data_IF_575828463901
#
_entry.id   IF_575828463901
#
_cell.length_a   1.000
_cell.length_b   1.000
_cell.length_c   1.000
_cell.angle_alpha   90.00
_cell.angle_beta   90.00
_cell.angle_gamma   90.00
#
_symmetry.space_group_name_H-M   'P 1'
#
loop_
_entity.id
_entity.type
_entity.pdbx_description
1 polymer ?
#
# COMPACT_ATOMS: atom_id res chain seq x y z
N UNK A 1 15.36 6.30 7.77
CA UNK A 1 14.28 6.43 7.67
C UNK A 1 12.96 7.18 8.46
N UNK A 2 12.56 8.34 8.18
CA UNK A 2 11.33 9.09 8.96
C UNK A 2 10.17 7.73 9.90
N UNK A 3 9.83 8.11 10.98
CA UNK A 3 8.19 7.79 11.41
C UNK A 3 7.36 8.49 11.94
N UNK A 4 6.58 7.50 11.63
CA UNK A 4 5.01 8.20 12.46
C UNK A 4 4.19 7.59 12.89
N UNK A 5 3.57 7.67 13.77
CA UNK A 5 2.72 6.99 14.42
C UNK A 5 1.44 6.66 13.32
N UNK A 6 0.71 5.39 13.80
CA UNK A 6 -0.35 4.82 13.10
C UNK A 6 -1.45 4.85 13.50
N UNK A 7 -1.84 5.78 13.39
CA UNK A 7 -3.04 6.53 13.68
C UNK A 7 -3.29 6.45 16.04
N UNK A 8 -4.48 6.80 16.06
CA UNK A 8 -4.24 7.11 18.02
C UNK A 8 -3.83 5.83 18.18
N UNK A 9 -3.01 6.33 19.23
CA UNK A 9 -2.56 4.99 20.45
C UNK A 9 -2.07 3.44 19.17
N UNK A 10 -1.53 4.35 18.25
CA UNK A 10 -0.81 2.65 17.43
C UNK A 10 0.81 3.04 16.98
N UNK A 11 1.24 1.36 16.73
CA UNK A 11 2.65 1.68 16.66
C UNK A 11 3.58 3.15 15.99
N UNK A 12 4.39 2.92 15.88
CA UNK A 12 5.36 3.33 15.77
C UNK A 12 6.11 3.03 14.34
N UNK A 13 5.51 3.53 12.70
CA UNK A 13 5.89 2.69 12.11
C UNK A 13 6.72 3.66 10.61
N UNK A 14 7.63 3.09 9.98
CA UNK A 14 8.16 4.11 8.83
C UNK A 14 7.47 4.59 7.88
N UNK A 15 7.64 6.00 7.68
CA UNK A 15 7.00 6.90 6.71
C UNK A 15 6.92 5.57 5.14
N UNK A 16 7.34 4.67 4.87
CA UNK A 16 7.64 4.27 3.67
C UNK A 16 7.18 2.46 4.44
N UNK A 17 6.21 2.09 3.72
CA UNK A 17 6.04 0.50 4.21
C UNK A 17 6.48 -0.35 3.05
N UNK A 18 7.11 -1.60 3.34
CA UNK A 18 7.70 -2.42 2.22
C UNK A 18 6.19 -3.37 1.62
N UNK A 19 5.56 -3.02 1.01
CA UNK A 19 4.56 -3.99 0.19
C UNK A 19 4.86 -5.03 -0.52
N UNK A 20 4.79 -6.01 0.19
CA UNK A 20 5.29 -7.48 -0.57
C UNK A 20 4.49 -8.36 -1.32
N UNK A 21 3.52 -7.62 -2.56
CA UNK A 21 2.41 -7.86 -3.16
C UNK A 21 3.71 -8.38 -4.57
N UNK A 22 4.93 -7.19 -5.37
CA UNK A 22 5.25 -7.86 -5.98
C UNK A 22 6.68 -9.25 -5.60
N UNK A 23 6.61 -9.56 -4.69
CA UNK A 23 7.44 -10.65 -4.21
C UNK A 23 6.90 -12.02 -4.32
N UNK A 24 5.31 -11.64 -4.07
CA UNK A 24 4.80 -12.86 -4.11
C UNK A 24 4.42 -13.27 -5.59
N UNK A 25 4.98 -12.82 -6.70
CA UNK A 25 4.46 -13.22 -8.25
C UNK A 25 3.73 -12.64 -8.81
N UNK A 26 2.87 -12.06 -8.57
CA UNK A 26 1.48 -10.75 -9.22
C UNK A 26 2.08 -9.91 -10.49
N UNK A 27 3.44 -9.56 -10.11
CA UNK A 27 3.83 -8.35 -11.34
C UNK A 27 5.04 -9.04 -11.93
N UNK A 28 5.25 -10.66 -11.89
CA UNK A 28 6.24 -10.97 -12.84
C UNK A 28 6.93 -11.71 -12.13
N UNK A 29 8.14 -12.92 -12.40
CA UNK A 29 8.90 -13.58 -11.47
C UNK A 29 9.63 -12.57 -10.48
N UNK A 30 9.82 -13.42 -9.27
CA UNK A 30 11.04 -12.93 -8.25
C UNK A 30 11.50 -13.86 -8.20
N UNK A 31 13.09 -13.65 -8.18
CA UNK A 31 13.74 -14.66 -7.09
C UNK A 31 13.21 -14.75 -5.41
N UNK A 32 13.19 -15.75 -4.56
CA UNK A 32 13.46 -16.00 -3.33
C UNK A 32 14.48 -15.53 -2.65
N UNK A 33 15.62 -15.89 -3.48
CA UNK A 33 16.84 -15.48 -2.67
C UNK A 33 17.05 -14.02 -2.72
N UNK A 34 16.75 -13.44 -4.02
CA UNK A 34 17.03 -11.64 -3.99
C UNK A 34 15.76 -10.90 -3.43
N UNK A 35 14.43 -11.81 -2.97
CA UNK A 35 13.28 -11.46 -2.35
C UNK A 35 13.83 -10.85 -0.65
N UNK A 36 14.52 -11.92 -0.29
CA UNK A 36 14.90 -12.11 0.87
C UNK A 36 15.97 -10.77 1.48
N UNK A 37 16.88 -10.55 0.08
CA UNK A 37 17.79 -9.63 0.58
C UNK A 37 17.22 -8.06 0.54
N UNK A 38 16.06 -8.33 -0.61
CA UNK A 38 15.89 -6.78 -0.57
C UNK A 38 15.08 -6.35 0.80
N UNK A 39 14.22 -7.79 1.30
CA UNK A 39 13.42 -7.16 2.60
C UNK A 39 14.57 -6.71 3.77
N UNK A 40 15.82 -7.40 3.61
CA UNK A 40 16.67 -7.76 4.36
C UNK A 40 17.46 -5.89 4.48
N UNK A 41 17.54 -5.41 3.48
CA UNK A 41 17.91 -4.10 3.13
C UNK A 41 16.93 -3.22 3.18
N UNK A 42 16.08 -3.65 3.17
CA UNK A 42 14.98 -2.62 3.33
C UNK A 42 14.73 -2.20 4.77
N UNK A 43 14.99 -3.47 5.77
CA UNK A 43 15.09 -3.50 7.51
C UNK A 43 16.14 -2.69 7.71
N UNK A 44 17.30 -2.88 7.12
CA UNK A 44 18.83 -2.11 7.30
C UNK A 44 18.68 -0.38 7.07
N UNK A 45 17.89 -0.32 6.52
CA UNK A 45 17.76 1.28 5.66
C UNK A 45 16.31 1.67 6.76
N UNK A 46 16.40 1.09 8.18
CA UNK A 46 15.08 1.29 8.43
C UNK A 46 13.10 1.60 8.61
N UNK A 47 13.35 0.72 7.45
CA UNK A 47 11.92 0.28 7.51
C UNK A 47 11.66 -0.72 8.24
N UNK A 48 10.08 -0.34 9.04
CA UNK A 48 9.80 -1.81 9.85
C UNK A 48 8.48 -2.00 9.69
N UNK A 49 8.01 -1.35 8.92
CA UNK A 49 6.28 -1.90 8.59
C UNK A 49 6.46 -2.23 6.96
N UNK A 50 5.63 -3.79 7.41
CA UNK A 50 5.64 -4.42 6.07
C UNK A 50 4.05 -5.08 6.00
N UNK A 51 3.52 -4.91 4.57
CA UNK A 51 2.24 -5.11 4.06
C UNK A 51 2.43 -6.07 3.63
N UNK A 52 1.77 -7.56 3.61
CA UNK A 52 1.05 -8.27 2.65
C UNK A 52 -0.48 -8.78 2.86
N UNK A 53 -1.01 -10.37 2.48
CA UNK A 53 -2.10 -10.52 2.61
C UNK A 53 -2.48 -11.93 2.37
N UNK A 54 -3.15 -12.88 2.74
CA UNK A 54 -3.10 -14.11 2.14
C UNK A 54 -3.18 -14.36 0.93
N UNK A 55 -4.07 -13.27 0.14
CA UNK A 55 -4.27 -13.31 -1.34
C UNK A 55 -2.89 -13.15 -2.12
N UNK A 56 -1.73 -12.93 -1.09
CA UNK A 56 -0.56 -12.33 -2.38
C UNK A 56 0.37 -13.55 -2.94
N UNK A 57 -0.08 -14.78 -3.01
CA UNK A 57 0.98 -16.04 -3.38
C UNK A 57 1.23 -16.39 -2.69
N UNK A 58 2.74 -16.50 -2.52
CA UNK A 58 4.11 -16.82 -1.99
C UNK A 58 4.72 -15.77 -1.09
N UNK A 59 3.84 -14.48 -0.83
CA UNK A 59 4.82 -13.14 -0.25
C UNK A 59 4.67 -13.05 1.46
N UNK A 60 3.71 -14.41 2.35
CA UNK A 60 3.81 -14.40 3.52
C UNK A 60 4.86 -15.07 3.92
N UNK A 61 4.63 -16.52 2.84
CA UNK A 61 6.11 -17.20 3.27
C UNK A 61 7.56 -16.74 2.50
N UNK A 62 7.30 -15.74 2.08
CA UNK A 62 8.84 -14.90 1.56
C UNK A 62 9.02 -14.30 2.89
N UNK A 63 7.91 -13.35 3.37
CA UNK A 63 8.23 -12.65 4.42
C UNK A 63 8.42 -13.18 5.93
N UNK A 64 7.54 -14.62 6.15
CA UNK A 64 7.84 -15.46 7.04
C UNK A 64 9.58 -15.56 7.27
N UNK A 65 10.01 -16.40 6.38
CA UNK A 65 11.71 -16.83 6.05
C UNK A 65 12.96 -15.57 5.87
N UNK A 66 12.35 -14.71 5.87
CA UNK A 66 13.02 -13.05 5.89
C UNK A 66 12.50 -12.33 7.09
N UNK A 67 11.78 -12.51 7.89
CA UNK A 67 11.81 -11.93 9.36
C UNK A 67 12.38 -12.90 10.67
N UNK A 68 12.46 -14.51 9.99
CA UNK A 68 12.86 -15.14 11.39
C UNK A 68 14.03 -14.48 11.68
N UNK A 69 13.84 -14.31 13.50
CA UNK A 69 15.39 -13.87 14.32
C UNK A 69 14.62 -12.15 14.30
N UNK A 70 13.66 -11.37 13.24
CA UNK A 70 13.85 -10.20 13.63
C UNK A 70 12.41 -9.48 13.68
N UNK A 71 11.62 -10.44 14.12
CA UNK A 71 10.20 -10.50 13.90
C UNK A 71 9.69 -9.31 15.09
N UNK A 72 10.28 -9.31 16.05
CA UNK A 72 9.79 -8.11 17.82
C UNK A 72 10.48 -7.06 17.05
N UNK A 73 10.94 -6.52 16.16
CA UNK A 73 11.29 -4.75 15.29
C UNK A 73 10.58 -4.74 14.75
N UNK A 74 9.53 -5.57 13.89
CA UNK A 74 8.74 -5.30 12.91
C UNK A 74 7.27 -5.26 13.07
N UNK A 75 6.92 -4.39 12.63
CA UNK A 75 5.29 -3.99 12.30
C UNK A 75 5.08 -4.98 11.06
N UNK A 76 4.04 -6.12 11.16
CA UNK A 76 3.62 -6.72 10.46
C UNK A 76 2.15 -6.43 9.70
N UNK A 77 1.48 -5.83 8.93
CA UNK A 77 0.02 -5.82 7.68
C UNK A 77 -0.57 -7.08 7.41
N UNK A 78 -1.30 -8.05 7.42
CA UNK A 78 -1.92 -8.31 6.20
C UNK A 78 -3.31 -8.53 6.43
N UNK A 79 -3.86 -9.42 5.55
CA UNK A 79 -5.21 -9.17 4.98
C UNK A 79 -6.09 -10.53 5.15
N UNK A 80 -7.27 -10.46 5.51
CA UNK A 80 -8.19 -11.44 5.30
C UNK A 80 -8.59 -10.99 3.78
N UNK A 81 -8.41 -12.17 2.67
CA UNK A 81 -8.81 -11.87 0.75
C UNK A 81 -10.44 -12.72 0.59
N UNK A 82 -10.06 -12.12 -0.33
CA UNK A 82 -11.56 -13.36 -1.00
C UNK A 82 -12.99 -12.55 -0.29
N UNK A 83 -14.03 -13.23 -0.95
CA UNK A 83 -15.36 -12.92 -0.62
C UNK A 83 -15.87 -13.63 0.85
N UNK A 84 -15.45 -14.65 1.07
CA UNK A 84 -15.87 -15.31 2.49
C UNK A 84 -15.30 -15.23 3.60
N UNK A 85 -16.40 -14.29 4.49
CA UNK A 85 -16.43 -13.94 5.96
C UNK A 85 -17.05 -14.80 6.43
N UNK A 86 -17.30 -15.63 6.22
CA UNK A 86 -17.96 -16.27 7.56
C UNK A 86 -16.61 -16.67 8.62
N UNK A 87 -17.24 -17.16 10.13
CA UNK A 87 -16.44 -17.31 11.11
C UNK A 87 -15.37 -18.18 10.77
N UNK A 88 -15.97 -19.21 10.03
CA UNK A 88 -14.80 -20.50 9.75
C UNK A 88 -13.59 -20.09 8.89
N UNK A 89 -13.95 -19.41 7.70
CA UNK A 89 -12.92 -18.63 7.06
C UNK A 89 -12.26 -17.75 7.60
N UNK A 90 -12.57 -16.61 8.52
CA UNK A 90 -11.80 -16.41 9.24
C UNK A 90 -10.88 -16.82 10.00
N UNK A 91 -11.47 -17.49 10.73
CA UNK A 91 -10.23 -18.23 11.58
C UNK A 91 -9.09 -19.15 11.09
N UNK A 92 -9.75 -19.57 9.70
CA UNK A 92 -8.54 -20.76 8.86
C UNK A 92 -7.78 -19.41 8.03
N UNK A 93 -8.03 -18.71 7.25
CA UNK A 93 -6.80 -17.41 7.00
C UNK A 93 -5.91 -16.56 8.21
N UNK A 94 -6.61 -16.30 9.31
CA UNK A 94 -5.59 -16.19 10.23
C UNK A 94 -4.60 -17.15 10.68
N UNK A 95 -5.25 -18.23 11.07
CA UNK A 95 -4.04 -19.57 11.23
C UNK A 95 -3.38 -19.82 10.15
N UNK A 96 -3.69 -19.85 9.24
CA UNK A 96 -2.70 -20.07 8.18
C UNK A 96 -1.70 -19.03 8.14
N UNK A 97 -2.15 -17.65 7.77
CA UNK A 97 -1.25 -16.42 7.63
C UNK A 97 -0.14 -16.82 8.90
N UNK A 98 -0.60 -17.23 10.12
CA UNK A 98 0.34 -16.62 11.45
C UNK A 98 1.10 -17.99 10.94
N UNK A 99 1.24 -19.78 10.67
CA UNK A 99 1.44 -20.46 10.74
C UNK A 99 2.81 -20.02 9.59
N UNK A 100 2.46 -19.76 8.16
CA UNK A 100 3.26 -19.48 7.19
C UNK A 100 4.25 -18.03 7.03
N UNK A 101 4.09 -17.18 8.08
CA UNK A 101 4.36 -15.77 8.50
C UNK A 101 5.49 -16.54 9.25
N UNK A 102 5.53 -17.59 10.01
CA UNK A 102 6.29 -18.02 11.18
C UNK A 102 6.26 -17.38 12.42
N UNK A 103 4.86 -16.74 12.82
CA UNK A 103 4.57 -15.99 13.97
C UNK A 103 3.66 -16.34 14.97
N UNK A 104 3.20 -16.13 16.17
CA UNK A 104 2.07 -16.05 16.86
C UNK A 104 1.04 -14.59 16.62
N UNK A 105 1.74 -13.34 16.05
CA UNK A 105 0.64 -12.60 16.35
C UNK A 105 1.13 -11.53 14.74
N UNK A 106 -0.04 -10.99 14.44
CA UNK A 106 -0.20 -10.25 13.68
C UNK A 106 -0.17 -8.79 13.84
N UNK A 107 0.46 -7.60 13.19
CA UNK A 107 0.24 -6.26 14.23
C UNK A 107 -0.91 -5.83 13.87
N UNK A 108 -1.50 -5.66 12.86
CA UNK A 108 -2.36 -4.64 11.89
C UNK A 108 -3.29 -5.61 10.53
N UNK A 109 -4.17 -6.51 10.81
CA UNK A 109 -4.98 -7.68 10.41
C UNK A 109 -6.33 -6.64 10.02
N UNK A 110 -6.29 -6.77 8.52
CA UNK A 110 -7.10 -5.95 7.61
C UNK A 110 -8.14 -6.44 7.27
N UNK A 111 -9.08 -5.85 6.57
CA UNK A 111 -10.52 -6.53 5.67
C UNK A 111 -9.91 -5.93 4.47
N UNK A 112 -9.72 -6.81 3.31
CA UNK A 112 -8.57 -6.63 1.92
C UNK A 112 -9.63 -5.55 1.20
N UNK A 113 -11.05 -5.95 1.43
CA UNK A 113 -12.49 -5.11 0.39
C UNK A 113 -13.38 -5.32 1.36
N UNK A 114 -14.32 -4.78 1.35
CA UNK A 114 -15.71 -4.61 1.42
C UNK A 114 -16.64 -5.87 1.45
N UNK A 115 -17.35 -6.86 1.79
CA UNK A 115 -17.77 -7.65 1.37
C UNK A 115 -19.39 -7.83 2.21
N UNK A 116 -20.36 -7.58 1.08
CA UNK A 116 -21.71 -6.52 1.30
C UNK A 116 -22.89 -7.58 1.45
N UNK A 117 -22.19 -9.31 1.21
CA UNK A 117 -22.84 -10.28 1.67
C UNK A 117 -22.77 -10.93 2.92
N UNK A 118 -21.48 -10.04 3.45
CA UNK A 118 -21.25 -10.53 4.94
C UNK A 118 -21.86 -9.15 5.99
N UNK A 119 -22.65 -9.35 7.07
CA UNK A 119 -23.07 -8.07 7.79
C UNK A 119 -21.61 -7.98 8.14
N UNK A 120 -20.70 -6.69 8.71
CA UNK A 120 -20.00 -6.23 9.16
C UNK A 120 -20.02 -6.26 10.22
N UNK A 121 -21.18 -6.57 10.90
CA UNK A 121 -20.75 -6.47 12.61
C UNK A 121 -20.15 -7.80 13.03
N UNK A 122 -20.64 -9.16 12.32
CA UNK A 122 -20.46 -10.40 12.66
C UNK A 122 -18.91 -10.47 12.09
N UNK A 123 -18.72 -10.00 11.18
CA UNK A 123 -16.88 -9.91 10.37
C UNK A 123 -16.48 -8.66 12.00
N UNK A 124 -16.40 -7.81 12.34
CA UNK A 124 -15.93 -7.42 13.31
C UNK A 124 -15.88 -7.77 14.73
N UNK A 125 -17.24 -8.21 15.00
CA UNK A 125 -17.13 -9.57 16.22
C UNK A 125 -15.86 -10.37 16.33
N UNK A 126 -15.76 -11.19 14.94
CA UNK A 126 -15.01 -11.93 15.12
C UNK A 126 -13.50 -11.92 15.26
N UNK A 127 -13.46 -10.43 14.67
CA UNK A 127 -11.72 -10.05 14.81
C UNK A 127 -11.92 -9.55 16.22
N UNK A 128 -13.01 -8.85 16.78
CA UNK A 128 -12.64 -8.56 18.06
C UNK A 128 -12.22 -9.82 18.91
N UNK A 129 -12.74 -10.68 18.93
CA UNK A 129 -12.19 -12.56 19.04
C UNK A 129 -10.64 -12.72 19.04
N UNK A 130 -10.29 -12.24 17.84
CA UNK A 130 -8.78 -12.55 17.40
C UNK A 130 -7.75 -12.07 18.29
N UNK A 131 -8.64 -10.38 18.25
CA UNK A 131 -7.45 -9.61 19.38
C UNK A 131 -7.89 -9.77 21.19
N UNK A 132 -8.75 -10.22 21.29
CA UNK A 132 -8.18 -10.52 22.82
C UNK A 132 -7.63 -11.45 22.84
N UNK A 133 -7.58 -12.96 21.67
CA UNK A 133 -6.88 -14.51 21.70
C UNK A 133 -5.60 -13.74 21.22
N UNK A 134 -4.94 -12.56 21.16
CA UNK A 134 -3.61 -12.19 20.89
C UNK A 134 -3.56 -12.39 19.92
N UNK A 135 -3.89 -13.23 18.58
CA UNK A 135 -3.54 -13.70 17.23
C UNK A 135 -3.47 -11.90 16.34
N UNK A 136 -4.00 -11.09 16.62
CA UNK A 136 -3.92 -9.36 15.73
C UNK A 136 -3.82 -8.56 16.94
N UNK A 137 -3.38 -7.75 16.77
CA UNK A 137 -2.69 -6.37 18.24
C UNK A 137 -4.24 -5.78 17.22
N UNK A 138 -3.97 -5.19 16.39
CA UNK A 138 -4.96 -4.24 15.69
C UNK A 138 -5.81 -4.38 13.87
N UNK A 139 -7.02 -3.75 13.86
CA UNK A 139 -7.63 -4.52 13.01
C UNK A 139 -7.68 -2.56 12.04
N UNK A 140 -7.83 -3.42 10.80
CA UNK A 140 -7.72 -2.16 9.39
C UNK A 140 -8.77 -2.63 8.84
N UNK A 141 -8.88 -1.58 7.49
CA UNK A 141 -9.60 -1.66 6.57
C UNK A 141 -9.00 -1.31 5.24
N UNK A 142 -9.15 -1.50 4.32
CA UNK A 142 -8.45 -1.53 2.87
C UNK A 142 -9.32 -1.52 1.64
N UNK A 143 -9.66 -0.45 0.91
CA UNK A 143 -10.53 0.22 -0.30
C UNK A 143 -12.41 0.36 0.66
N UNK A 144 -12.38 0.38 1.55
CA UNK A 144 -13.54 0.78 2.34
C UNK A 144 -13.81 2.42 2.34
N UNK A 145 -15.13 2.52 1.62
CA UNK A 145 -15.58 4.09 1.75
C UNK A 145 -15.83 4.65 2.87
N UNK A 146 -16.16 6.11 3.30
CA UNK A 146 -16.03 6.66 4.28
C UNK A 146 -17.76 5.95 4.98
N UNK A 147 -19.08 5.84 4.21
CA UNK A 147 -19.63 5.07 5.04
C UNK A 147 -19.85 3.70 5.60
N UNK A 148 -18.58 2.72 4.73
CA UNK A 148 -18.39 1.47 5.08
C UNK A 148 -17.59 1.69 6.29
N UNK A 149 -16.75 2.85 6.53
CA UNK A 149 -15.71 2.73 7.71
C UNK A 149 -16.58 3.40 8.68
N UNK A 150 -17.75 4.25 8.89
CA UNK A 150 -17.92 4.08 9.78
C UNK A 150 -19.07 3.22 10.22
N UNK A 151 -19.71 2.51 9.36
CA UNK A 151 -20.36 0.94 9.93
C UNK A 151 -19.32 0.49 10.79
N UNK A 152 -18.08 0.54 10.18
CA UNK A 152 -16.99 -0.95 10.66
C UNK A 152 -16.63 -0.24 12.58
N UNK A 153 -16.84 1.43 12.49
CA UNK A 153 -16.30 2.05 13.50
C UNK A 153 -17.09 1.87 14.66
N UNK A 154 -18.30 1.74 14.33
CA UNK A 154 -19.54 1.26 14.89
C UNK A 154 -19.61 0.10 16.28
N UNK A 155 -18.52 -1.11 15.45
CA UNK A 155 -18.77 -2.10 15.80
C UNK A 155 -17.16 -1.87 16.95
N UNK A 156 -15.95 -1.03 16.74
CA UNK A 156 -14.79 -1.10 17.24
C UNK A 156 -13.96 -0.29 17.22
N UNK A 157 -12.87 -0.18 17.44
CA UNK A 157 -12.02 0.59 17.16
C UNK A 157 -11.27 0.13 16.03
N UNK A 158 -10.93 0.99 14.89
CA UNK A 158 -10.29 0.89 13.64
C UNK A 158 -8.83 1.75 13.55
N UNK A 159 -7.59 0.93 13.97
CA UNK A 159 -6.54 1.71 13.41
C UNK A 159 -6.07 2.46 12.47
N UNK A 160 -6.38 1.59 11.67
CA UNK A 160 -5.68 1.81 10.07
C UNK A 160 -6.78 1.67 8.76
N UNK A 161 -6.34 2.49 7.84
CA UNK A 161 -7.20 2.34 6.13
C UNK A 161 -6.02 2.12 5.38
N UNK A 162 -6.54 1.66 4.42
CA UNK A 162 -5.70 1.32 3.70
C UNK A 162 -5.73 1.53 2.17
N UNK A 163 -6.59 3.06 2.02
CA UNK A 163 -7.23 3.39 0.67
C UNK A 163 -6.04 3.48 -0.79
N UNK A 164 -6.21 3.36 -2.05
CA UNK A 164 -5.67 3.46 -3.01
C UNK A 164 -5.07 4.79 -3.25
N UNK A 165 -4.10 5.69 -3.33
CA UNK A 165 -3.91 6.53 -2.99
C UNK A 165 -2.27 7.09 -3.86
N UNK A 166 -2.23 8.29 -4.99
CA UNK A 166 -1.46 8.23 -6.05
C UNK A 166 -1.38 9.79 -6.58
N UNK A 167 -0.62 10.32 -7.26
CA UNK A 167 -0.53 11.62 -8.20
C UNK A 167 -1.70 11.07 -9.43
N UNK A 168 -2.00 10.30 -9.28
CA UNK A 168 -2.55 9.82 -11.16
C UNK A 168 -4.29 9.60 -10.25
N UNK A 169 -4.49 8.69 -9.51
CA UNK A 169 -5.44 8.53 -8.28
C UNK A 169 -5.52 9.03 -7.11
N UNK A 170 -6.12 10.48 -6.86
CA UNK A 170 -5.89 10.79 -5.94
C UNK A 170 -7.79 11.77 -5.56
N UNK A 171 -8.65 11.75 -5.88
CA UNK A 171 -9.48 12.74 -6.09
C UNK A 171 -10.71 11.74 -4.89
N UNK A 172 -11.19 10.31 -5.45
CA UNK A 172 -12.09 9.63 -4.89
C UNK A 172 -11.74 9.63 -3.13
N UNK A 173 -10.34 9.39 -3.34
CA UNK A 173 -10.14 8.75 -1.52
C UNK A 173 -9.98 10.55 -0.96
N UNK A 174 -9.95 11.48 -1.51
CA UNK A 174 -10.00 12.77 -0.37
C UNK A 174 -11.07 12.73 0.52
N UNK A 175 -12.09 12.37 0.63
CA UNK A 175 -12.98 12.21 1.65
C UNK A 175 -12.91 11.22 2.86
N UNK A 176 -12.33 9.98 2.49
CA UNK A 176 -11.94 8.98 2.96
C UNK A 176 -10.64 9.18 3.62
N UNK A 177 -9.48 10.06 3.17
CA UNK A 177 -8.81 10.56 3.90
C UNK A 177 -8.76 11.54 4.95
N UNK A 178 -9.56 12.64 4.91
CA UNK A 178 -10.43 13.53 5.75
C UNK A 178 -11.08 12.90 6.79
N UNK A 179 -12.00 12.03 6.68
CA UNK A 179 -12.61 11.45 7.64
C UNK A 179 -11.66 10.40 8.50
N UNK A 180 -10.92 9.88 8.38
CA UNK A 180 -9.47 8.89 8.95
C UNK A 180 -8.61 9.76 9.94
N UNK A 181 -8.44 10.84 9.41
CA UNK A 181 -7.56 11.65 9.52
C UNK A 181 -8.09 12.54 10.74
N UNK A 182 -9.29 13.00 11.05
CA UNK A 182 -10.18 13.64 12.08
C UNK A 182 -10.52 12.78 12.96
N UNK A 183 -10.54 11.16 12.45
CA UNK A 183 -10.82 9.94 13.51
C UNK A 183 -10.10 9.13 14.38
N UNK A 184 -8.66 9.86 14.09
CA UNK A 184 -7.67 9.26 14.53
C UNK A 184 -7.09 7.79 13.74
N UNK A 185 -7.34 7.72 12.77
CA UNK A 185 -7.56 6.59 12.35
C UNK A 185 -6.19 6.62 11.01
N UNK A 186 -5.15 5.71 11.25
CA UNK A 186 -4.11 5.67 10.25
C UNK A 186 -3.77 4.93 8.87
N UNK A 187 -2.95 6.10 8.04
CA UNK A 187 -3.47 5.88 6.89
C UNK A 187 -2.24 5.34 5.90
N UNK A 188 -2.48 4.38 5.34
CA UNK A 188 -1.40 3.43 4.80
C UNK A 188 -1.79 3.23 3.10
N UNK A 189 -1.16 4.45 2.80
CA UNK A 189 -1.37 4.53 1.21
C UNK A 189 -1.08 3.24 0.34
N UNK A 190 -1.62 2.55 -0.39
CA UNK A 190 -1.55 1.89 -1.49
C UNK A 190 -1.33 2.18 -2.95
N UNK A 191 -0.93 1.31 -3.83
CA UNK A 191 -0.97 1.55 -5.76
C UNK A 191 0.31 2.60 -5.85
N UNK A 192 0.61 3.65 -4.60
CA UNK A 192 1.88 5.02 -4.82
C UNK A 192 2.38 4.92 -5.77
N UNK A 193 2.84 3.98 -6.30
CA UNK A 193 3.36 3.79 -7.89
C UNK A 193 2.40 3.33 -9.29
N UNK A 194 1.11 3.41 -9.20
CA UNK A 194 0.36 3.20 -10.13
C UNK A 194 0.70 1.90 -10.62
N UNK A 195 1.15 0.58 -9.66
CA UNK A 195 1.47 -0.66 -9.69
C UNK A 195 2.64 -0.23 -11.25
N UNK A 196 3.50 0.75 -10.50
CA UNK A 196 4.88 0.67 -12.03
C UNK A 196 4.95 2.24 -12.64
N UNK A 197 3.58 2.34 -13.21
CA UNK A 197 3.47 3.24 -14.58
C UNK A 197 3.98 4.97 -14.19
N UNK A 198 3.96 5.19 -12.37
CA UNK A 198 4.50 6.26 -12.26
C UNK A 198 6.10 6.57 -12.02
N UNK A 199 6.80 5.02 -12.26
CA UNK A 199 8.37 4.78 -12.38
C UNK A 199 9.00 5.76 -13.64
N UNK A 200 8.08 5.83 -14.88
CA UNK A 200 8.89 6.45 -16.20
C UNK A 200 9.53 5.56 -16.96
N UNK A 201 9.85 3.79 -16.70
CA UNK A 201 10.02 2.56 -17.09
C UNK A 201 9.24 2.25 -18.38
N UNK A 202 7.75 2.71 -18.45
CA UNK A 202 7.05 1.57 -19.09
C UNK A 202 7.09 2.87 -20.18
N UNK A 203 7.22 2.24 -22.10
CA UNK A 203 6.71 3.32 -22.76
C UNK A 203 5.43 2.95 -24.07
N UNK A 204 4.80 3.21 -24.62
CA UNK A 204 4.33 3.10 -25.63
C UNK A 204 4.40 1.67 -26.40
N UNK A 205 3.52 0.60 -26.12
CA UNK A 205 3.63 -0.60 -26.76
C UNK A 205 4.69 -1.24 -25.82
N UNK A 206 4.94 -0.98 -24.92
CA UNK A 206 5.12 -1.94 -23.71
C UNK A 206 4.37 -3.22 -23.60
N UNK A 207 4.78 -4.41 -23.46
CA UNK A 207 3.89 -5.66 -23.34
C UNK A 207 4.64 -6.81 -22.19
N UNK A 208 3.48 -6.55 -21.39
CA UNK A 208 4.23 -7.34 -20.13
C UNK A 208 3.74 -8.78 -20.73
N UNK A 209 4.29 -9.89 -19.79
CA UNK A 209 4.64 -11.53 -19.76
C UNK A 209 2.87 -11.83 -19.12
N UNK A 210 3.23 -13.55 -20.10
CA UNK A 210 1.41 -13.46 -19.46
C UNK A 210 1.10 -13.69 -17.89
N UNK A 211 2.04 -13.98 -16.90
CA UNK A 211 2.17 -14.39 -15.65
C UNK A 211 1.76 -12.70 -14.72
N UNK A 212 2.04 -11.61 -15.85
CA UNK A 212 1.70 -9.94 -15.36
C UNK A 212 0.47 -9.87 -15.00
N UNK A 213 -0.10 -9.61 -14.34
CA UNK A 213 -1.38 -8.99 -13.69
C UNK A 213 -1.52 -7.68 -14.79
N UNK A 214 -0.64 -6.81 -14.80
CA UNK A 214 -0.39 -5.16 -15.54
C UNK A 214 -1.23 -5.69 -16.52
N UNK A 215 -1.39 -6.40 -17.26
CA UNK A 215 -1.69 -6.54 -18.47
C UNK A 215 -3.18 -6.61 -18.55
N UNK A 216 -3.94 -6.69 -17.45
CA UNK A 216 -5.32 -6.32 -17.48
C UNK A 216 -5.96 -5.19 -17.12
N UNK A 217 -4.60 -4.20 -16.87
CA UNK A 217 -5.33 -2.70 -16.21
C UNK A 217 -5.57 -1.41 -18.16
N UNK A 218 -6.93 -1.44 -18.04
CA UNK A 218 -6.67 -0.66 -18.52
C UNK A 218 -5.63 0.70 -19.18
N UNK A 219 -5.23 1.30 -17.55
CA UNK A 219 -4.65 2.20 -18.01
C UNK A 219 -2.93 1.79 -17.97
N UNK A 220 -2.60 0.74 -18.72
CA UNK A 220 -0.88 0.31 -19.99
C UNK A 220 -1.55 0.40 -21.33
N UNK A 221 -2.91 0.75 -21.63
CA UNK A 221 -3.29 0.64 -23.16
C UNK A 221 -4.07 2.18 -23.39
N UNK A 222 -3.67 1.88 -25.17
CA UNK A 222 -4.79 2.91 -25.48
C UNK A 222 -4.11 4.33 -25.63
N UNK A 223 -4.89 5.42 -25.73
CA UNK A 223 -4.90 6.59 -25.38
C UNK A 223 -4.53 6.98 -24.28
N UNK A 224 -5.54 6.51 -22.79
CA UNK A 224 -4.86 6.59 -21.92
C UNK A 224 -3.77 6.75 -21.28
N UNK A 225 -2.90 5.54 -21.53
CA UNK A 225 -1.53 5.05 -21.32
C UNK A 225 -0.25 6.04 -22.29
N UNK A 226 -1.28 6.81 -23.28
CA UNK A 226 0.16 7.72 -23.95
C UNK A 226 -0.46 9.00 -23.07
N UNK A 227 -1.63 9.56 -22.70
CA UNK A 227 -1.57 10.47 -22.20
C UNK A 227 -0.76 10.47 -20.11
N UNK A 228 -1.02 9.48 -19.81
CA UNK A 228 -0.35 9.33 -18.34
C UNK A 228 1.35 9.23 -18.96
N UNK A 229 1.99 8.57 -19.76
CA UNK A 229 3.09 8.95 -20.05
C UNK A 229 3.60 9.73 -20.10
N UNK A 230 2.71 10.93 -21.25
CA UNK A 230 3.32 12.34 -20.81
C UNK A 230 3.31 12.97 -19.82
N UNK A 231 2.14 13.04 -18.58
CA UNK A 231 2.32 13.15 -17.86
C UNK A 231 4.00 13.09 -16.72
N UNK A 232 4.01 11.59 -16.54
CA UNK A 232 5.09 11.29 -15.91
C UNK A 232 6.25 11.87 -16.60
N UNK A 233 6.54 12.04 -17.90
CA UNK A 233 7.43 12.75 -18.79
C UNK A 233 7.70 14.22 -17.78
N UNK A 234 6.28 14.56 -18.19
CA UNK A 234 6.77 16.35 -17.46
C UNK A 234 6.84 16.27 -15.88
N UNK A 235 6.21 15.52 -15.12
CA UNK A 235 6.96 15.04 -13.61
C UNK A 235 8.20 14.59 -13.58
N UNK A 236 9.47 14.09 -14.39
CA UNK A 236 10.56 13.35 -14.49
C UNK A 236 11.20 14.80 -14.58
N UNK A 237 10.97 15.51 -15.72
CA UNK A 237 11.53 16.63 -16.33
C UNK A 237 11.53 17.59 -14.63
N UNK A 238 10.30 17.85 -14.23
CA UNK A 238 10.48 18.43 -13.11
C UNK A 238 11.24 18.06 -11.70
N UNK A 239 11.04 16.86 -11.21
CA UNK A 239 12.01 15.90 -10.83
C UNK A 239 13.33 16.21 -10.96
N UNK A 240 13.95 15.85 -12.09
CA UNK A 240 15.16 15.88 -12.87
C UNK A 240 15.69 17.28 -12.24
N UNK A 241 14.97 18.52 -12.98
CA UNK A 241 15.58 19.81 -11.91
C UNK A 241 16.13 20.34 -10.97
N UNK A 242 15.74 19.17 -9.70
CA UNK A 242 15.78 19.07 -8.29
C UNK A 242 16.67 17.79 -8.03
N UNK A 243 17.35 17.44 -8.77
CA UNK A 243 18.39 15.94 -8.60
C UNK A 243 17.46 14.78 -7.92
N UNK A 244 16.52 14.43 -8.70
CA UNK A 244 15.40 13.88 -8.69
C UNK A 244 14.74 12.83 -9.32
N UNK A 245 14.34 11.76 -9.55
CA UNK A 245 13.56 11.17 -10.49
C UNK A 245 11.36 11.21 -10.22
N UNK A 246 10.80 10.60 -11.11
CA UNK A 246 9.44 10.65 -10.68
C UNK A 246 9.42 9.84 -10.01
N UNK A 247 9.90 8.62 -9.70
CA UNK A 247 9.72 7.55 -8.81
C UNK A 247 9.60 8.14 -7.26
N UNK A 248 10.79 9.01 -7.35
CA UNK A 248 11.39 9.51 -5.52
C UNK A 248 9.79 10.50 -5.48
N UNK A 249 9.64 11.42 -6.80
CA UNK A 249 8.45 12.75 -6.88
C UNK A 249 6.98 11.72 -6.12
N UNK A 250 6.73 10.83 -6.88
CA UNK A 250 5.52 9.85 -6.38
C UNK A 250 5.80 9.73 -4.82
N UNK A 251 6.39 8.89 -4.54
CA UNK A 251 6.48 8.67 -3.48
C UNK A 251 6.04 9.60 -2.16
N UNK A 252 7.30 10.45 -2.21
CA UNK A 252 7.66 11.93 -1.81
C UNK A 252 6.44 12.80 -1.50
N UNK A 253 5.42 12.70 -2.64
CA UNK A 253 4.16 13.70 -2.55
C UNK A 253 2.93 13.05 -1.96
N UNK A 254 2.91 11.63 -1.84
CA UNK A 254 2.30 10.75 -0.97
C UNK A 254 2.27 11.13 0.60
N UNK A 255 3.59 11.72 0.58
CA UNK A 255 3.81 11.53 2.34
C UNK A 255 3.82 12.91 2.56
N UNK A 256 3.59 13.16 1.77
CA UNK A 256 3.56 14.87 2.25
C UNK A 256 2.04 15.66 2.51
N UNK A 257 1.34 14.74 2.00
CA UNK A 257 -0.29 14.52 2.04
C UNK A 257 -0.41 14.43 3.84
N UNK A 258 -0.91 15.39 4.25
CA UNK A 258 -0.94 15.68 6.15
C UNK A 258 -2.04 14.16 6.42
N UNK A 259 -2.77 13.78 5.89
CA UNK A 259 -3.62 12.28 6.80
C UNK A 259 -2.62 11.55 6.56
N UNK A 260 -1.36 11.12 5.21
CA UNK A 260 -1.02 9.82 4.92
C UNK A 260 0.11 9.71 6.24
N UNK A 261 0.19 8.28 6.72
CA UNK A 261 1.00 7.98 7.79
C UNK A 261 2.30 7.15 6.58
N UNK A 262 1.77 6.11 5.87
CA UNK A 262 3.02 5.41 5.66
C UNK A 262 2.33 5.16 4.18
N UNK A 263 3.46 5.43 2.83
CA UNK A 263 3.11 4.99 1.57
C UNK A 263 3.53 3.80 1.52
N UNK A 264 3.04 2.61 1.22
CA UNK A 264 2.84 1.61 0.76
C UNK A 264 3.49 1.05 -0.80
N UNK A 265 5.01 0.50 -0.79
CA UNK A 265 5.71 0.58 -2.23
C UNK A 265 6.42 -0.88 -2.38
N UNK A 266 6.34 -0.88 -2.92
CA UNK A 266 6.33 -2.56 -3.91
C UNK A 266 7.56 -2.16 -4.42
N UNK A 267 8.59 -3.20 -3.79
CA UNK A 267 10.39 -3.13 -3.84
C UNK A 267 10.79 -4.84 -4.46
N UNK A 268 11.40 -5.01 -5.37
CA UNK A 268 11.78 -6.55 -6.49
C UNK A 268 13.06 -6.01 -5.90
N UNK A 269 14.13 -4.95 -5.61
CA UNK A 269 15.58 -4.98 -5.73
C UNK A 269 15.97 -4.15 -5.02
N UNK A 270 17.29 -4.42 -4.38
CA UNK A 270 18.18 -2.86 -3.95
C UNK A 270 18.23 -1.73 -4.00
N UNK A 271 17.97 -1.18 -5.36
CA UNK A 271 17.89 0.21 -5.81
C UNK A 271 16.57 0.76 -5.93
N UNK A 272 15.88 -0.21 -5.80
CA UNK A 272 14.03 0.02 -5.47
C UNK A 272 13.82 0.90 -3.83
N UNK A 273 14.32 -0.15 -2.79
CA UNK A 273 14.72 -0.12 -1.76
C UNK A 273 15.71 1.60 -1.59
N UNK A 274 17.16 1.96 -2.01
CA UNK A 274 17.36 2.96 -2.07
C UNK A 274 16.10 4.36 -2.86
N UNK A 275 15.83 3.93 -3.83
CA UNK A 275 14.64 4.95 -4.60
C UNK A 275 13.83 5.44 -3.10
N UNK A 276 13.14 4.19 -2.67
CA UNK A 276 12.08 4.74 -1.44
C UNK A 276 12.64 5.37 -0.14
N UNK A 277 13.97 4.97 0.17
CA UNK A 277 14.52 5.67 1.10
C UNK A 277 15.00 7.48 0.85
N UNK A 278 15.22 7.06 -0.55
CA UNK A 278 15.62 9.07 -0.77
C UNK A 278 14.53 9.68 -0.89
N UNK A 279 13.41 9.05 -1.35
CA UNK A 279 12.09 9.47 -1.35
C UNK A 279 11.43 9.88 0.09
N UNK A 280 11.68 9.40 1.03
CA UNK A 280 11.41 9.53 2.35
C UNK A 280 11.87 10.44 3.16
N UNK A 281 12.98 10.81 2.24
CA UNK A 281 13.96 12.36 3.07
C UNK A 281 13.85 13.42 1.98
N UNK A 282 12.45 13.60 1.16
CA UNK A 282 11.93 14.56 0.41
C UNK A 282 11.50 15.08 1.14
N UNK A 283 11.09 16.48 1.75
CA UNK A 283 10.16 17.13 2.13
C UNK A 283 9.48 18.08 1.15
N UNK A 284 8.81 18.32 0.56
CA UNK A 284 8.18 18.70 -0.84
C UNK A 284 7.38 20.25 -0.51
N UNK A 285 8.19 21.39 -0.42
CA UNK A 285 7.41 22.59 0.19
C UNK A 285 6.23 22.80 -0.47
N UNK A 286 4.92 23.52 0.19
CA UNK A 286 4.08 24.47 -0.66
C UNK A 286 4.08 24.75 -1.81
N UNK A 287 5.33 25.07 -2.02
CA UNK A 287 4.53 25.75 -3.47
C UNK A 287 4.93 25.02 -4.78
N UNK A 288 6.24 23.58 -4.01
CA UNK A 288 6.56 22.25 -5.08
C UNK A 288 5.11 21.57 -5.06
N UNK A 289 4.02 21.43 -3.75
CA UNK A 289 3.42 21.12 -4.45
C UNK A 289 2.05 21.72 -5.22
N UNK A 290 2.44 22.91 -5.29
CA UNK A 290 1.42 23.31 -6.14
C UNK A 290 1.69 23.42 -7.85
N UNK A 291 3.38 23.84 -8.28
CA UNK A 291 3.29 23.07 -8.89
C UNK A 291 3.30 21.87 -9.69
N UNK A 292 3.29 20.84 -8.91
CA UNK A 292 3.00 19.58 -9.42
C UNK A 292 2.01 19.62 -9.21
N UNK A 293 0.86 19.98 -8.41
CA UNK A 293 -0.45 20.15 -9.10
C UNK A 293 -1.28 20.77 -10.08
N UNK A 294 -0.34 21.74 -10.68
CA UNK A 294 -0.46 22.41 -11.58
C UNK A 294 -0.01 21.48 -13.35
N UNK A 295 1.00 20.86 -12.95
CA UNK A 295 1.26 19.80 -14.00
C UNK A 295 0.08 19.18 -14.11
N UNK A 296 -0.11 18.11 -13.31
CA UNK A 296 -1.14 16.91 -13.20
C UNK A 296 -2.68 17.64 -13.55
N UNK A 297 -2.69 18.93 -13.01
CA UNK A 297 -4.38 19.70 -13.97
C UNK A 297 -4.28 19.91 -15.14
N UNK A 298 -3.30 20.13 -16.12
CA UNK A 298 -3.04 20.38 -17.76
C UNK A 298 -3.43 19.12 -18.61
N UNK A 299 -3.00 17.75 -17.68
CA UNK A 299 -3.71 16.60 -18.48
C UNK A 299 -4.70 16.32 -17.57
N UNK A 300 -5.56 16.26 -16.56
CA UNK A 300 -6.18 15.49 -15.94
C UNK A 300 -7.89 15.64 -16.85
N UNK A 301 -8.27 16.54 -17.56
CA UNK A 301 -9.29 17.00 -18.82
C UNK A 301 -9.07 15.81 -19.87
N UNK A 302 -7.84 15.08 -19.91
CA UNK A 302 -7.82 14.33 -20.78
C UNK A 302 -8.12 12.91 -20.51
N UNK A 303 -8.39 12.43 -19.11
CA UNK A 303 -8.31 11.14 -18.48
C UNK A 303 -9.98 11.58 -17.47
N UNK A 304 -11.10 11.40 -18.74
CA UNK A 304 -12.06 11.82 -18.25
C UNK A 304 -12.90 10.55 -17.03
N UNK A 305 -12.68 9.97 -16.89
CA UNK A 305 -12.92 8.63 -15.15
C UNK A 305 -11.63 8.08 -15.11
N UNK A 306 -11.52 7.84 -13.84
CA UNK A 306 -10.80 7.21 -12.55
C UNK A 306 -10.85 5.57 -13.94
N UNK A 307 -10.36 5.01 -14.27
CA UNK A 307 -10.08 3.88 -14.64
C UNK A 307 -10.17 2.93 -13.50
N UNK A 308 -11.43 2.79 -13.04
CA UNK A 308 -12.30 1.62 -12.31
C UNK A 308 -11.60 0.22 -12.65
N UNK A 309 -10.64 -0.31 -11.57
CA UNK A 309 -10.40 -1.70 -11.66
C UNK A 309 -10.05 -2.46 -13.06
#
# INVERSE_FOLDING_TARGET
MKQRQLGKNGPMVSTVCFGAWPIGGGMGKVDQTQAIKTIHSAIESGVNFFDTAEGYNTSEMVLGKALEGKRHNIVLASKLSGEDHSIGHIRNAINNSLKVLKTDYIDIYQLHTPQPNWPIEDTMSELVKLKQEGKILHIGLSNYSVEETISATACTSIQSSQPRYNLIFNNEEKATLEFCYQNGIGIMAHSVLAKGLLTGKYKAGHIFEEDDERKLFNFFRGTLFDVINKLVQELNGWAIERNRNVTQLAIAWVLAQRPVTSAIVGMKTLDQVEQARLSSEWDLTQSELGEVSNIIGTFKPKWVKDPVS
#
